data_IF_818174221580
#
_entry.id   IF_818174221580
#
_cell.length_a   1.000
_cell.length_b   1.000
_cell.length_c   1.000
_cell.angle_alpha   90.00
_cell.angle_beta   90.00
_cell.angle_gamma   90.00
#
_symmetry.space_group_name_H-M   'P 1'
#
loop_
_entity.id
_entity.type
_entity.pdbx_description
1 polymer ?
#
# COMPACT_ATOMS: atom_id res chain seq x y z
N UNK A 1 16.74 -8.76 14.42
CA UNK A 1 15.94 -9.81 13.11
C UNK A 1 14.18 -10.73 13.84
N UNK A 2 13.52 -10.67 12.91
CA UNK A 2 12.27 -11.07 13.26
C UNK A 2 12.19 -12.25 13.43
N UNK A 3 11.35 -13.27 14.26
CA UNK A 3 11.47 -15.01 14.79
C UNK A 3 11.33 -15.23 13.14
N UNK A 4 11.54 -16.31 13.59
CA UNK A 4 10.75 -17.40 11.96
C UNK A 4 8.97 -17.30 11.67
N UNK A 5 9.01 -17.73 13.30
CA UNK A 5 7.30 -17.31 13.30
C UNK A 5 6.64 -16.10 13.01
N UNK A 6 7.17 -15.28 13.69
CA UNK A 6 6.91 -13.75 12.62
C UNK A 6 7.08 -13.30 11.08
N UNK A 7 8.36 -13.74 10.33
CA UNK A 7 8.07 -13.74 9.39
C UNK A 7 6.90 -14.42 8.35
N UNK A 8 6.25 -15.78 9.23
CA UNK A 8 5.64 -16.50 8.77
C UNK A 8 4.16 -15.72 8.57
N UNK A 9 3.62 -14.82 9.31
CA UNK A 9 2.44 -14.00 9.24
C UNK A 9 2.73 -12.96 8.09
N UNK A 10 3.68 -12.46 8.07
CA UNK A 10 3.90 -10.91 6.82
C UNK A 10 4.13 -11.76 5.77
N UNK A 11 5.00 -12.93 5.51
CA UNK A 11 4.79 -13.57 4.19
C UNK A 11 3.70 -13.94 3.41
N UNK A 12 2.82 -14.55 4.52
CA UNK A 12 0.77 -15.14 4.30
C UNK A 12 0.05 -14.01 4.71
N UNK A 13 0.37 -12.76 4.56
CA UNK A 13 -0.15 -11.42 4.69
C UNK A 13 0.16 -10.83 3.19
N UNK A 14 1.38 -10.88 2.79
CA UNK A 14 2.22 -10.42 1.68
C UNK A 14 1.61 -11.31 0.14
N UNK A 15 1.06 -12.73 0.42
CA UNK A 15 1.23 -13.63 -0.58
C UNK A 15 -0.66 -12.98 -0.96
N UNK A 16 -0.99 -12.84 -0.35
CA UNK A 16 -2.51 -12.03 -0.17
C UNK A 16 -2.53 -10.58 -0.92
N UNK A 17 -2.04 -10.15 -1.24
CA UNK A 17 -1.84 -8.59 -1.64
C UNK A 17 -1.73 -8.07 -2.96
N UNK A 18 -0.86 -8.80 -3.54
CA UNK A 18 -1.37 -9.10 -5.45
C UNK A 18 -2.31 -9.71 -5.87
N UNK A 19 -3.28 -10.36 -5.26
CA UNK A 19 -4.52 -11.08 -5.69
C UNK A 19 -5.48 -9.43 -5.23
N UNK A 20 -5.45 -9.39 -3.76
CA UNK A 20 -6.18 -8.15 -3.64
C UNK A 20 -6.02 -7.19 -5.03
N UNK A 21 -4.61 -6.77 -5.21
CA UNK A 21 -4.87 -5.93 -6.49
C UNK A 21 -5.59 -6.24 -7.90
N UNK A 22 -4.93 -7.51 -8.30
CA UNK A 22 -5.44 -8.09 -9.21
C UNK A 22 -7.16 -7.65 -9.51
N UNK A 23 -8.17 -8.65 -8.39
CA UNK A 23 -9.03 -8.47 -7.95
C UNK A 23 -9.84 -7.31 -8.23
N UNK A 24 -9.19 -5.97 -7.08
CA UNK A 24 -9.51 -4.68 -7.33
C UNK A 24 -9.69 -4.24 -8.91
N UNK A 25 -8.55 -4.55 -9.77
CA UNK A 25 -8.58 -3.88 -11.36
C UNK A 25 -9.72 -5.30 -11.97
N UNK A 26 -10.59 -6.05 -11.70
CA UNK A 26 -11.07 -6.74 -12.25
C UNK A 26 -12.64 -6.44 -12.06
N UNK A 27 -13.03 -5.97 -10.38
CA UNK A 27 -13.87 -5.49 -9.72
C UNK A 27 -14.19 -4.42 -10.24
N UNK A 28 -13.37 -3.15 -10.52
CA UNK A 28 -13.35 -2.07 -11.52
C UNK A 28 -14.13 -1.95 -12.99
N UNK A 29 -13.21 -3.15 -14.00
CA UNK A 29 -13.84 -3.45 -15.39
C UNK A 29 -14.86 -3.87 -15.29
N UNK A 30 -15.35 -4.93 -14.31
CA UNK A 30 -16.65 -5.06 -13.99
C UNK A 30 -17.89 -4.51 -14.09
N UNK A 31 -17.53 -3.82 -12.69
CA UNK A 31 -18.63 -2.88 -12.61
C UNK A 31 -18.59 -1.68 -14.21
N UNK A 32 -17.62 -1.00 -14.31
CA UNK A 32 -17.48 0.24 -15.86
C UNK A 32 -18.72 -0.88 -16.52
N UNK A 33 -18.44 -2.37 -16.51
CA UNK A 33 -19.05 -3.03 -17.68
C UNK A 33 -20.83 -2.85 -17.45
N UNK A 34 -21.03 -3.60 -16.13
CA UNK A 34 -21.74 -3.27 -15.39
C UNK A 34 -23.17 -2.57 -15.59
N UNK A 35 -23.07 -1.22 -16.00
CA UNK A 35 -23.43 0.08 -16.42
C UNK A 35 -24.51 -0.86 -17.50
N UNK A 36 -23.92 -1.53 -18.47
CA UNK A 36 -24.87 -1.54 -19.53
C UNK A 36 -25.25 -3.01 -19.40
N UNK A 37 -24.77 -3.49 -18.32
CA UNK A 37 -24.88 -5.56 -18.50
C UNK A 37 -25.30 -5.82 -17.09
N UNK A 38 -26.52 -6.07 -16.45
CA UNK A 38 -26.93 -6.60 -15.43
C UNK A 38 -25.55 -7.88 -15.03
N UNK A 39 -25.47 -8.43 -15.76
CA UNK A 39 -25.29 -9.72 -15.92
C UNK A 39 -23.60 -9.58 -15.00
N UNK A 40 -23.02 -8.66 -16.18
CA UNK A 40 -21.33 -7.87 -15.19
C UNK A 40 -21.42 -7.26 -13.88
N UNK A 41 -22.32 -6.60 -13.78
CA UNK A 41 -22.53 -6.41 -12.70
C UNK A 41 -22.74 -7.26 -11.45
N UNK A 42 -23.10 -8.55 -11.46
CA UNK A 42 -23.47 -9.39 -10.45
C UNK A 42 -22.53 -10.35 -10.59
N UNK A 43 -21.70 -10.19 -11.23
CA UNK A 43 -19.70 -10.81 -11.51
C UNK A 43 -19.07 -9.96 -10.79
N UNK A 44 -19.34 -8.74 -10.50
CA UNK A 44 -18.24 -7.43 -9.87
C UNK A 44 -18.66 -7.69 -8.35
N UNK A 45 -19.95 -7.49 -8.29
CA UNK A 45 -20.44 -8.03 -6.89
C UNK A 45 -19.95 -9.29 -6.26
N UNK A 46 -19.84 -10.37 -6.81
CA UNK A 46 -19.25 -11.51 -6.30
C UNK A 46 -17.52 -11.77 -6.00
N UNK A 47 -17.21 -10.94 -6.63
CA UNK A 47 -15.81 -10.97 -6.77
C UNK A 47 -15.13 -9.77 -6.02
N UNK A 48 -15.86 -8.85 -4.97
CA UNK A 48 -16.26 -7.72 -4.38
C UNK A 48 -15.90 -8.41 -2.72
N UNK A 49 -16.83 -9.61 -2.85
CA UNK A 49 -17.07 -10.42 -1.53
C UNK A 49 -16.10 -11.45 -1.45
N UNK A 50 -15.10 -11.71 -2.75
CA UNK A 50 -14.14 -13.15 -2.98
C UNK A 50 -12.94 -11.81 -2.25
N UNK A 51 -12.83 -10.60 -2.77
CA UNK A 51 -11.71 -9.37 -2.02
C UNK A 51 -12.21 -9.42 -0.62
N UNK A 52 -13.38 -8.99 -0.11
CA UNK A 52 -13.70 -8.78 1.08
C UNK A 52 -13.12 -10.02 2.04
N UNK A 53 -13.18 -11.50 1.44
CA UNK A 53 -12.59 -12.54 2.23
C UNK A 53 -11.11 -13.02 2.35
N UNK A 54 -10.52 -12.25 1.34
CA UNK A 54 -9.23 -12.30 1.13
C UNK A 54 -8.50 -11.08 2.07
N UNK A 55 -8.91 -10.07 2.02
CA UNK A 55 -8.66 -9.06 2.66
C UNK A 55 -8.79 -9.05 3.92
N UNK A 56 -9.81 -9.75 4.73
CA UNK A 56 -9.86 -10.37 6.38
C UNK A 56 -8.97 -11.26 6.45
N UNK A 57 -8.81 -12.53 5.22
CA UNK A 57 -7.92 -13.20 5.89
C UNK A 57 -6.31 -12.32 6.12
N UNK A 58 -6.12 -11.97 5.19
CA UNK A 58 -4.80 -10.99 5.58
C UNK A 58 -4.51 -10.23 6.55
N UNK A 59 -5.54 -9.63 6.80
CA UNK A 59 -5.65 -9.00 8.27
C UNK A 59 -5.91 -9.65 9.52
N UNK A 60 -6.08 -11.05 9.43
CA UNK A 60 -5.77 -12.09 10.46
C UNK A 60 -4.41 -12.07 10.87
N UNK A 61 -3.56 -12.14 9.34
CA UNK A 61 -2.40 -12.47 9.73
C UNK A 61 -1.80 -11.36 10.24
N UNK A 62 -1.91 -10.31 9.76
CA UNK A 62 -1.45 -9.14 10.35
C UNK A 62 -1.53 -8.82 12.09
N UNK A 63 -2.61 -9.38 12.80
CA UNK A 63 -3.23 -9.15 13.97
C UNK A 63 -2.53 -10.56 14.66
N UNK A 64 -2.04 -11.51 13.64
CA UNK A 64 -1.24 -12.65 14.90
C UNK A 64 0.33 -12.21 14.95
N UNK A 65 0.79 -11.40 13.97
CA UNK A 65 2.15 -10.70 14.21
C UNK A 65 2.13 -9.52 14.94
N UNK A 66 1.43 -9.12 14.49
CA UNK A 66 0.92 -7.42 16.13
C UNK A 66 0.74 -8.11 17.78
N UNK A 67 -0.20 -9.31 17.93
CA UNK A 67 -0.18 -10.23 19.06
C UNK A 67 1.74 -10.64 19.50
N UNK A 68 2.39 -11.21 18.63
CA UNK A 68 3.39 -12.03 18.74
C UNK A 68 4.40 -10.47 18.98
N UNK A 69 4.46 -9.66 18.41
CA UNK A 69 4.90 -8.37 18.73
C UNK A 69 5.15 -7.81 19.85
N UNK A 70 3.42 -8.13 20.63
CA UNK A 70 3.01 -6.84 21.36
C UNK A 70 2.63 -5.71 20.61
N UNK A 71 2.68 -5.19 19.43
CA UNK A 71 2.67 -4.05 19.13
C UNK A 71 1.70 -3.55 18.60
N UNK A 72 1.63 -2.27 19.46
CA UNK A 72 -0.19 -1.37 19.07
C UNK A 72 -0.74 -1.52 17.45
N UNK A 73 0.31 -0.89 17.14
CA UNK A 73 0.08 -0.10 15.53
C UNK A 73 -0.44 -1.09 14.87
N UNK A 74 -0.14 -2.40 14.88
CA UNK A 74 -0.64 -4.10 14.07
C UNK A 74 -1.92 -4.28 14.36
N UNK A 75 -1.96 -4.25 15.40
CA UNK A 75 -3.56 -4.56 16.24
C UNK A 75 -3.96 -3.23 15.84
N UNK A 76 -4.32 -1.97 16.03
CA UNK A 76 -4.54 -0.95 15.74
C UNK A 76 -5.11 -0.91 13.90
N UNK A 77 -4.34 -1.17 13.74
CA UNK A 77 -4.10 -1.34 12.03
C UNK A 77 -5.48 -2.38 11.51
N UNK A 78 -5.62 -3.44 11.91
CA UNK A 78 -6.40 -4.39 11.89
C UNK A 78 -8.35 -3.76 12.23
N UNK A 79 -7.97 -3.40 13.76
CA UNK A 79 -9.02 -2.84 14.30
C UNK A 79 -9.98 -1.88 13.09
N UNK A 80 -8.84 -0.73 12.96
CA UNK A 80 -9.48 0.43 12.22
C UNK A 80 -9.76 0.01 10.27
N UNK A 81 -9.18 -0.99 9.53
CA UNK A 81 -9.42 -1.37 8.49
C UNK A 81 -10.86 -2.03 8.59
N UNK A 82 -11.11 -2.81 9.88
CA UNK A 82 -12.39 -3.52 10.07
C UNK A 82 -13.62 -2.85 10.09
N UNK A 83 -13.31 -1.48 10.82
CA UNK A 83 -14.26 -0.79 11.43
C UNK A 83 -14.92 -0.67 10.33
N UNK A 84 -13.39 0.46 9.40
CA UNK A 84 -13.85 1.18 8.07
C UNK A 84 -14.56 -0.03 6.81
N UNK A 85 -14.68 -0.77 6.67
CA UNK A 85 -15.20 -1.98 5.86
C UNK A 85 -17.16 -1.86 6.60
N UNK A 86 -16.60 -2.23 7.91
CA UNK A 86 -18.23 -2.30 7.99
C UNK A 86 -18.82 -1.08 7.95
N UNK A 87 -18.62 0.08 8.37
CA UNK A 87 -19.20 1.24 8.30
C UNK A 87 -19.70 1.38 6.65
N UNK A 88 -18.16 1.59 5.89
CA UNK A 88 -18.93 1.22 4.65
C UNK A 88 -20.18 0.37 4.03
N UNK A 89 -20.24 -0.93 3.85
CA UNK A 89 -21.05 -1.68 4.00
C UNK A 89 -22.42 -0.98 4.51
N UNK A 90 -22.42 -0.55 5.97
CA UNK A 90 -24.08 -0.15 6.16
C UNK A 90 -23.96 1.56 5.57
N UNK A 91 -22.61 2.29 5.33
CA UNK A 91 -22.99 3.34 4.73
C UNK A 91 -23.71 3.73 3.28
N UNK A 92 -23.54 2.22 2.43
CA UNK A 92 -23.56 2.37 1.00
C UNK A 92 -24.95 1.10 1.04
N UNK A 93 -25.47 0.45 1.91
CA UNK A 93 -27.21 -0.17 2.32
C UNK A 93 -28.00 1.08 2.09
N UNK A 94 -27.64 1.86 3.33
CA UNK A 94 -28.66 3.12 3.69
C UNK A 94 -28.68 3.68 2.17
N UNK A 95 -27.23 4.34 1.44
CA UNK A 95 -27.42 5.18 0.48
C UNK A 95 -28.87 4.28 -0.64
N UNK A 96 -28.15 3.09 -0.97
CA UNK A 96 -29.29 1.80 -1.78
C UNK A 96 -30.53 1.97 -1.25
N UNK A 97 -31.08 1.58 -0.25
CA UNK A 97 -32.31 1.68 0.41
C UNK A 97 -32.67 3.45 0.21
N UNK A 98 -31.92 4.45 0.77
CA UNK A 98 -32.37 5.31 0.12
C UNK A 98 -33.19 6.05 -1.09
N UNK A 99 -32.36 5.54 -2.20
CA UNK A 99 -32.44 5.45 -3.81
C UNK A 99 -34.02 4.73 -4.11
N UNK A 100 -34.10 3.95 -3.49
CA UNK A 100 -35.29 2.90 -3.91
C UNK A 100 -36.61 3.73 -3.17
N UNK A 101 -36.59 4.30 -1.97
CA UNK A 101 -37.97 5.04 -1.54
C UNK A 101 -37.71 6.64 -1.48
N UNK A 102 -37.23 6.81 -2.66
CA UNK A 102 -37.47 8.53 -2.95
C UNK A 102 -38.41 9.44 -2.44
N UNK A 103 -39.47 9.14 -2.01
CA UNK A 103 -40.18 10.41 -1.64
C UNK A 103 -40.78 10.45 -0.15
N UNK A 104 -40.00 12.06 0.57
CA UNK A 104 -39.84 12.38 1.83
C UNK A 104 -38.67 12.74 2.45
N UNK A 105 -39.11 13.68 3.46
CA UNK A 105 -37.63 13.91 4.29
C UNK A 105 -36.68 13.34 5.01
N UNK A 106 -37.76 12.00 5.20
CA UNK A 106 -36.87 10.57 5.81
C UNK A 106 -35.85 9.75 5.05
N UNK A 107 -35.96 9.93 3.54
CA UNK A 107 -34.92 9.45 2.47
C UNK A 107 -33.95 10.82 2.90
N UNK A 108 -34.00 11.69 2.92
CA UNK A 108 -32.69 12.85 2.79
C UNK A 108 -32.20 12.64 3.86
N UNK A 109 -32.61 12.35 5.36
CA UNK A 109 -32.04 11.86 6.52
C UNK A 109 -30.87 10.37 6.38
N UNK A 110 -31.66 9.99 5.75
CA UNK A 110 -31.43 8.40 5.39
C UNK A 110 -29.70 8.78 4.67
N UNK A 111 -29.83 8.99 3.47
CA UNK A 111 -28.73 9.77 2.86
C UNK A 111 -27.81 9.99 3.44
N UNK A 112 -27.92 11.80 4.01
CA UNK A 112 -27.01 12.39 4.70
C UNK A 112 -26.26 11.25 5.53
N UNK A 113 -27.05 10.79 6.55
CA UNK A 113 -26.64 9.01 7.45
C UNK A 113 -25.47 8.64 6.78
N UNK A 114 -26.10 7.90 5.63
CA UNK A 114 -25.09 7.15 4.82
C UNK A 114 -23.99 7.52 4.74
N UNK A 115 -23.84 8.94 3.95
CA UNK A 115 -22.70 9.67 3.77
C UNK A 115 -21.75 9.78 4.77
N UNK A 116 -22.21 10.59 5.70
CA UNK A 116 -21.48 10.14 7.17
C UNK A 116 -20.82 9.34 7.34
N UNK A 117 -21.48 7.73 7.61
CA UNK A 117 -20.90 6.41 7.65
C UNK A 117 -20.12 6.34 6.17
N UNK A 118 -20.09 6.91 5.04
CA UNK A 118 -18.60 6.35 4.04
C UNK A 118 -17.76 7.34 4.49
N UNK A 119 -17.78 8.18 5.15
CA UNK A 119 -16.57 9.46 5.20
C UNK A 119 -16.04 8.64 6.79
N UNK A 120 -16.66 8.70 7.79
CA UNK A 120 -16.01 7.88 8.63
C UNK A 120 -15.30 7.14 8.24
N UNK A 121 -15.82 6.06 7.56
CA UNK A 121 -15.25 4.45 7.25
C UNK A 121 -13.90 4.80 6.53
N UNK A 122 -14.46 6.11 5.33
CA UNK A 122 -12.62 6.41 4.68
C UNK A 122 -11.53 6.94 5.42
N UNK A 123 -12.51 7.81 6.60
CA UNK A 123 -11.52 8.20 7.19
C UNK A 123 -10.39 7.05 8.41
N UNK A 124 -11.19 5.93 9.14
CA UNK A 124 -10.44 4.82 9.88
C UNK A 124 -9.58 4.22 8.47
N UNK A 125 -10.13 4.10 7.45
CA UNK A 125 -9.40 3.12 6.72
C UNK A 125 -8.04 4.04 6.15
N UNK A 126 -8.10 5.33 5.90
CA UNK A 126 -6.75 6.26 6.24
C UNK A 126 -5.83 5.84 7.08
N UNK A 127 -6.82 6.08 8.55
CA UNK A 127 -6.38 6.02 9.67
C UNK A 127 -5.10 4.57 9.85
N UNK A 128 -5.84 3.52 9.46
CA UNK A 128 -5.58 2.07 9.74
C UNK A 128 -4.25 1.89 8.62
N UNK A 129 -4.27 2.19 7.49
CA UNK A 129 -2.34 2.52 6.14
C UNK A 129 -1.79 3.39 6.66
N UNK A 130 -1.87 4.39 7.85
CA UNK A 130 -1.11 5.14 8.63
C UNK A 130 -0.29 4.38 9.69
N UNK A 131 -0.99 3.56 10.35
CA UNK A 131 -0.62 2.79 11.27
C UNK A 131 0.68 1.65 11.03
N UNK A 132 0.14 1.02 10.18
CA UNK A 132 1.34 -0.12 9.39
C UNK A 132 1.94 0.78 8.63
N UNK A 133 2.01 1.81 8.05
CA UNK A 133 3.57 2.61 7.41
C UNK A 133 3.81 3.07 8.63
N UNK A 134 3.75 3.54 9.78
CA UNK A 134 4.86 3.79 10.98
C UNK A 134 5.44 2.62 11.53
N UNK A 135 4.24 1.66 11.45
CA UNK A 135 4.94 0.19 12.11
C UNK A 135 6.02 -0.28 11.55
N UNK A 136 5.84 -0.24 9.95
CA UNK A 136 7.12 -0.93 9.08
C UNK A 136 8.66 0.46 9.21
N UNK A 137 8.00 1.44 8.85
CA UNK A 137 9.32 2.95 9.51
C UNK A 137 9.64 2.62 10.75
N UNK A 138 9.07 2.41 11.76
CA UNK A 138 9.35 2.60 12.93
C UNK A 138 10.27 0.71 13.47
N UNK A 139 10.27 -0.28 12.71
CA UNK A 139 10.73 -1.63 12.86
C UNK A 139 11.63 -1.98 11.86
N UNK A 140 12.15 -0.89 10.79
CA UNK A 140 12.46 -1.46 9.61
C UNK A 140 13.90 -2.13 9.58
N UNK A 141 14.54 -2.28 10.69
CA UNK A 141 15.88 -3.20 11.54
C UNK A 141 14.98 -4.77 11.43
N UNK A 142 14.10 -4.79 11.02
CA UNK A 142 13.47 -5.94 11.13
C UNK A 142 13.15 -7.21 10.22
N UNK A 143 13.10 -6.34 8.70
CA UNK A 143 13.06 -6.58 7.27
C UNK A 143 14.20 -6.22 6.43
N UNK A 144 14.05 -7.32 5.60
CA UNK A 144 15.73 -7.16 4.92
C UNK A 144 15.37 -5.57 4.13
N UNK A 145 16.48 -4.72 3.71
CA UNK A 145 16.18 -3.43 3.01
C UNK A 145 15.32 -2.87 2.34
N UNK A 146 15.12 -3.72 1.22
CA UNK A 146 14.71 -3.49 0.06
C UNK A 146 13.09 -3.79 0.48
N UNK A 147 12.87 -4.87 1.08
CA UNK A 147 11.05 -5.63 1.67
C UNK A 147 10.88 -4.35 2.41
N UNK A 148 11.68 -3.49 3.19
CA UNK A 148 11.25 -2.93 4.36
C UNK A 148 10.71 -1.76 3.48
N UNK A 149 11.23 -0.92 2.71
CA UNK A 149 10.94 0.35 1.79
C UNK A 149 9.79 -0.12 0.50
N UNK A 150 9.62 -1.39 0.06
CA UNK A 150 8.73 -1.22 -0.91
C UNK A 150 7.63 -1.53 0.42
N UNK A 151 7.31 -1.91 1.34
CA UNK A 151 6.18 -2.50 2.07
C UNK A 151 5.66 -1.41 2.97
N UNK A 152 6.59 -0.30 3.09
CA UNK A 152 6.47 1.38 3.66
C UNK A 152 5.73 2.15 2.67
N UNK A 153 6.31 1.98 1.38
CA UNK A 153 5.84 2.96 0.40
C UNK A 153 4.55 2.18 -0.05
N UNK A 154 4.04 0.81 -0.06
CA UNK A 154 2.88 0.55 -0.68
C UNK A 154 1.71 0.65 0.86
N UNK A 155 2.52 0.92 1.90
CA UNK A 155 1.39 1.30 3.09
C UNK A 155 1.35 3.27 2.85
N UNK A 156 1.75 3.57 2.65
CA UNK A 156 1.79 5.11 2.21
C UNK A 156 0.94 5.47 1.24
N UNK A 157 1.43 4.79 -0.17
CA UNK A 157 0.52 4.72 -1.28
C UNK A 157 -1.08 4.55 -0.93
N UNK A 158 -1.27 3.56 -0.02
CA UNK A 158 -2.81 3.37 0.40
C UNK A 158 -3.22 4.19 1.15
N UNK A 159 -2.59 4.66 2.11
CA UNK A 159 -3.01 5.75 2.55
C UNK A 159 -3.30 7.28 2.15
N UNK A 160 -2.38 7.46 0.54
CA UNK A 160 -3.13 8.44 -0.19
C UNK A 160 -3.78 8.32 -1.12
N UNK A 161 -4.19 6.65 -1.48
CA UNK A 161 -5.60 6.25 -2.19
C UNK A 161 -6.49 6.68 -1.28
N UNK A 162 -6.70 6.28 0.04
CA UNK A 162 -7.79 6.31 0.73
C UNK A 162 -8.12 7.63 0.92
N UNK A 163 -7.26 8.78 0.84
CA UNK A 163 -7.29 10.50 0.51
C UNK A 163 -7.74 10.83 -1.01
N UNK A 164 -7.42 10.03 -1.94
CA UNK A 164 -8.05 10.50 -3.02
C UNK A 164 -9.31 9.88 -3.65
N UNK A 165 -9.52 8.87 -2.81
CA UNK A 165 -11.06 8.28 -2.53
C UNK A 165 -12.46 9.14 -2.49
N UNK A 166 -12.13 10.09 -1.64
CA UNK A 166 -12.45 11.25 -0.81
C UNK A 166 -13.68 12.44 -1.63
N UNK A 167 -12.35 12.18 -2.86
CA UNK A 167 -13.25 13.43 -4.00
C UNK A 167 -13.18 12.39 -5.13
N UNK A 168 -14.58 12.96 -5.57
CA UNK A 168 -14.95 12.13 -6.80
C UNK A 168 -14.31 12.20 -8.07
N UNK A 169 -13.07 13.43 -8.20
CA UNK A 169 -12.39 13.37 -9.28
C UNK A 169 -10.82 13.14 -9.13
N UNK A 170 -10.81 12.51 -7.96
CA UNK A 170 -8.87 11.95 -8.26
C UNK A 170 -9.56 10.34 -7.65
N UNK A 171 -10.54 10.12 -7.76
CA UNK A 171 -11.07 8.40 -7.56
C UNK A 171 -9.81 7.43 -8.37
N UNK A 172 -9.66 7.95 -9.67
CA UNK A 172 -8.87 7.20 -10.86
C UNK A 172 -7.64 7.23 -10.56
N UNK A 173 -6.90 8.41 -10.02
CA UNK A 173 -5.43 8.25 -9.49
C UNK A 173 -5.34 7.35 -7.82
N UNK A 174 -6.63 7.20 -7.59
CA UNK A 174 -6.49 6.72 -6.28
C UNK A 174 -6.45 5.33 -6.08
N UNK A 175 -7.46 4.60 -7.62
CA UNK A 175 -7.64 3.36 -8.01
C UNK A 175 -6.19 3.09 -8.71
N UNK A 176 -5.51 3.48 -9.09
CA UNK A 176 -4.06 3.54 -9.24
C UNK A 176 -2.57 3.08 -8.52
N UNK A 177 -2.92 4.31 -7.54
CA UNK A 177 -1.93 4.18 -6.30
C UNK A 177 -2.42 3.30 -5.38
N UNK A 178 -3.88 2.83 -5.53
CA UNK A 178 -3.74 1.57 -4.68
C UNK A 178 -3.80 0.38 -5.15
N UNK A 179 -3.57 0.09 -6.60
CA UNK A 179 -3.03 -1.12 -7.47
C UNK A 179 -1.75 -1.53 -6.68
N UNK A 180 -0.69 -0.37 -7.12
CA UNK A 180 0.76 -0.36 -6.79
C UNK A 180 0.84 -0.54 -5.45
N UNK A 181 0.21 0.17 -3.93
CA UNK A 181 0.09 -0.36 -3.38
C UNK A 181 0.14 -1.55 -2.62
N UNK A 182 -1.13 -2.34 -3.08
CA UNK A 182 -0.72 -3.79 -3.02
C UNK A 182 0.16 -4.57 -3.32
N UNK A 183 1.02 -4.39 -5.21
CA UNK A 183 1.39 -4.61 -5.35
C UNK A 183 3.09 -5.11 -4.93
N UNK A 184 3.36 -3.60 -4.00
CA UNK A 184 4.31 -3.10 -3.20
C UNK A 184 4.01 -3.92 -1.89
N UNK A 185 3.07 -3.88 -1.30
CA UNK A 185 2.89 -4.68 0.02
C UNK A 185 3.18 -6.46 0.15
N UNK A 186 3.21 -6.74 -1.26
CA UNK A 186 3.37 -8.37 -1.75
C UNK A 186 4.67 -8.73 -1.90
N UNK A 187 5.44 -7.78 -1.29
CA UNK A 187 7.08 -8.30 -1.32
C UNK A 187 7.14 -8.79 0.09
N UNK A 188 6.21 -8.82 0.99
CA UNK A 188 6.74 -9.46 2.21
C UNK A 188 6.56 -10.66 2.31
N UNK A 189 5.40 -11.54 1.23
CA UNK A 189 6.07 -12.67 0.51
C UNK A 189 7.33 -12.93 0.64
N UNK A 190 8.42 -12.62 0.29
CA UNK A 190 9.60 -12.66 -0.39
C UNK A 190 10.25 -12.56 1.48
N UNK A 191 9.95 -12.51 1.88
CA UNK A 191 10.63 -12.99 3.42
C UNK A 191 10.61 -13.81 3.55
N UNK A 192 12.37 -14.93 3.45
CA UNK A 192 12.84 -16.24 3.53
C UNK A 192 12.53 -16.96 4.46
N UNK A 193 12.03 -17.85 3.35
CA UNK A 193 12.33 -19.51 3.88
C UNK A 193 13.76 -19.43 3.59
N UNK A 194 14.72 -19.10 3.84
CA UNK A 194 15.95 -19.65 3.38
C UNK A 194 16.72 -19.32 2.08
N UNK A 195 15.82 -18.61 0.92
CA UNK A 195 16.06 -19.05 -0.23
C UNK A 195 16.43 -17.30 -1.07
N UNK A 196 17.45 -16.70 -0.49
CA UNK A 196 17.49 -15.51 -1.91
C UNK A 196 17.83 -16.20 -2.83
N UNK A 197 16.98 -15.91 -3.50
CA UNK A 197 16.61 -15.78 -5.30
C UNK A 197 16.65 -14.56 -5.93
N UNK A 198 17.54 -14.14 -6.77
CA UNK A 198 17.33 -12.92 -7.23
C UNK A 198 16.18 -12.37 -7.88
N UNK A 199 15.41 -11.78 -7.72
CA UNK A 199 14.04 -10.68 -8.35
C UNK A 199 14.84 -10.25 -9.67
N UNK A 200 14.51 -10.75 -11.45
CA UNK A 200 14.83 -9.92 -12.08
C UNK A 200 14.62 -8.37 -12.03
N UNK A 201 16.14 -8.25 -12.50
CA UNK A 201 16.40 -6.63 -12.60
C UNK A 201 14.80 -6.06 -13.15
N UNK A 202 14.17 -5.54 -13.09
CA UNK A 202 12.83 -4.82 -13.96
C UNK A 202 14.05 -3.46 -13.62
N UNK A 203 14.32 -2.72 -15.08
CA UNK A 203 14.89 -1.20 -15.12
C UNK A 203 14.07 -0.59 -14.67
N UNK A 204 14.36 0.32 -13.76
CA UNK A 204 13.73 1.68 -13.22
C UNK A 204 14.07 2.33 -14.95
N UNK A 205 13.06 2.53 -15.11
CA UNK A 205 12.97 3.64 -16.23
C UNK A 205 12.93 5.05 -15.40
N UNK A 206 14.37 5.31 -14.92
CA UNK A 206 14.76 7.04 -15.01
C UNK A 206 14.21 7.69 -16.05
N UNK A 207 13.06 8.29 -16.38
CA UNK A 207 12.80 9.51 -17.33
C UNK A 207 13.63 10.69 -16.91
N UNK A 208 14.53 10.84 -17.98
CA UNK A 208 15.54 12.32 -17.99
C UNK A 208 15.65 12.43 -19.66
N UNK A 209 15.12 13.77 -19.72
CA UNK A 209 14.99 14.17 -21.36
C UNK A 209 16.28 15.07 -21.61
N UNK A 210 16.64 14.94 -22.46
CA UNK A 210 17.32 15.61 -23.62
C UNK A 210 19.14 15.45 -23.49
N UNK A 211 19.73 14.37 -24.43
CA UNK A 211 20.69 15.38 -24.96
C UNK A 211 22.28 15.87 -24.53
N UNK A 212 23.26 15.01 -24.74
CA UNK A 212 24.58 15.58 -25.64
C UNK A 212 25.81 14.74 -25.24
N UNK A 213 26.24 14.25 -26.67
CA UNK A 213 27.68 13.29 -26.53
C UNK A 213 28.52 13.50 -25.66
N UNK A 214 29.65 12.51 -25.93
CA UNK A 214 29.81 11.52 -25.05
C UNK A 214 32.24 12.13 -24.54
N UNK A 215 32.78 12.14 -23.23
CA UNK A 215 33.64 12.52 -23.04
C UNK A 215 34.18 11.52 -21.37
N UNK A 216 35.03 11.03 -21.61
CA UNK A 216 36.45 10.50 -21.22
C UNK A 216 35.89 10.46 -19.46
N UNK A 217 36.29 9.29 -19.19
CA UNK A 217 36.83 8.91 -17.36
C UNK A 217 37.52 9.91 -17.04
N UNK A 218 37.42 10.23 -15.86
CA UNK A 218 38.76 11.04 -15.23
C UNK A 218 38.94 9.80 -13.87
N UNK A 219 40.63 9.71 -13.99
CA UNK A 219 40.91 9.17 -13.03
C UNK A 219 40.55 9.18 -11.58
N UNK A 220 40.38 7.75 -10.84
CA UNK A 220 39.69 7.84 -9.69
C UNK A 220 41.05 7.65 -9.21
N UNK A 221 41.25 8.86 -7.94
CA UNK A 221 41.98 8.75 -6.98
C UNK A 221 41.46 9.02 -5.47
N UNK A 222 42.03 8.44 -4.71
CA UNK A 222 42.02 7.90 -3.18
C UNK A 222 42.75 8.86 -2.21
N UNK A 223 42.11 8.91 -1.43
CA UNK A 223 42.68 10.00 0.04
C UNK A 223 43.82 9.12 0.68
N UNK A 224 44.62 9.23 0.83
CA UNK A 224 46.07 8.92 1.66
C UNK A 224 45.72 8.46 2.93
N UNK A 225 44.97 8.83 3.70
CA UNK A 225 44.66 9.36 4.66
C UNK A 225 43.56 8.37 5.49
N UNK A 226 42.38 8.21 4.42
CA UNK A 226 41.78 7.52 4.95
C UNK A 226 41.06 6.64 3.87
N UNK A 227 41.48 6.61 2.70
CA UNK A 227 41.15 5.47 1.72
C UNK A 227 39.75 6.04 0.92
N UNK A 228 39.17 6.83 1.24
CA UNK A 228 37.73 7.50 0.48
C UNK A 228 38.46 7.96 -0.94
N UNK A 229 37.34 7.59 -1.91
CA UNK A 229 37.61 7.96 -3.16
C UNK A 229 36.96 9.65 -3.57
N UNK A 230 37.60 10.41 -4.06
CA UNK A 230 38.01 11.52 -4.46
C UNK A 230 37.54 12.24 -5.50
N UNK A 231 36.30 12.82 -5.49
CA UNK A 231 35.84 13.22 -6.66
C UNK A 231 36.41 14.81 -7.21
N UNK A 232 37.70 14.58 -8.03
CA UNK A 232 37.96 15.81 -8.86
C UNK A 232 39.24 16.51 -7.81
N UNK A 233 39.19 17.75 -8.21
CA UNK A 233 40.17 18.66 -7.40
C UNK A 233 39.71 19.35 -6.19
N UNK A 234 39.46 18.80 -5.34
CA UNK A 234 38.93 19.13 -3.77
C UNK A 234 40.19 19.05 -2.91
N UNK A 235 40.41 20.91 -2.43
CA UNK A 235 41.35 20.61 -1.52
C UNK A 235 41.75 20.05 -0.41
N UNK A 236 40.36 19.81 0.16
CA UNK A 236 40.23 18.67 1.19
C UNK A 236 39.28 17.77 1.18
N UNK A 237 39.63 16.65 1.64
CA UNK A 237 39.18 15.38 1.75
C UNK A 237 37.55 15.45 2.37
N UNK A 238 36.50 15.32 1.68
CA UNK A 238 34.88 15.19 1.87
C UNK A 238 34.78 13.90 3.49
N UNK A 239 35.48 12.99 3.39
CA UNK A 239 35.21 12.45 4.51
C UNK A 239 36.37 12.22 5.99
N UNK A 240 36.97 12.90 5.51
CA UNK A 240 38.18 12.88 6.42
C UNK A 240 38.42 14.27 7.39
N UNK A 241 38.36 15.12 6.63
CA UNK A 241 38.83 16.32 6.97
C UNK A 241 40.20 16.83 6.34
N UNK A 242 41.04 15.90 6.12
CA UNK A 242 42.46 16.19 5.81
C UNK A 242 42.80 16.76 4.02
N UNK A 243 43.66 17.77 4.40
CA UNK A 243 44.26 18.39 3.04
C UNK A 243 44.62 17.47 1.88
N UNK A 244 44.45 17.32 0.56
CA UNK A 244 44.82 15.86 -0.11
C UNK A 244 45.94 16.96 -1.36
#
# INVERSE_FOLDING_TARGET
MATPDINFHFREFGTKMPTLGILTILIFLFNLIGIFFVIASLIGWILSVIALIILLSALKEAREAGYKLNNHLLLEFRSKIVNAIILNIIGSLMLFVGTIFYRGIIVIGLLILGIIFLIVGAILRIQGWSRLHKFIGQNRSMFPPKIASDTESGANLMKIAGILYLTIILAIIGLILEIIGYFKLGSFRDLAEGNTSPTPAQPVVTQTISAVQPQAQPKKRFCPNCGAQISGNEKYCSSCGSEL
#
